data_IF_776791413752
#
_entry.id   IF_776791413752
#
_cell.length_a   1.000
_cell.length_b   1.000
_cell.length_c   1.000
_cell.angle_alpha   90.00
_cell.angle_beta   90.00
_cell.angle_gamma   90.00
#
_symmetry.space_group_name_H-M   'P 1'
#
loop_
_entity.id
_entity.type
_entity.pdbx_description
1 polymer ?
#
# COMPACT_ATOMS: atom_id res chain seq x y z
N UNK A 1 -22.88 -0.96 -3.08
CA UNK A 1 -21.71 -1.97 -3.24
C UNK A 1 -22.28 -3.65 -3.16
N UNK A 2 -23.23 -3.83 -2.01
CA UNK A 2 -24.04 -5.18 -2.73
C UNK A 2 -24.69 -5.66 -4.00
N UNK A 3 -25.23 -4.32 -4.25
CA UNK A 3 -26.24 -4.41 -5.62
C UNK A 3 -25.55 -4.70 -6.81
N UNK A 4 -24.32 -3.94 -7.19
CA UNK A 4 -23.55 -3.93 -8.33
C UNK A 4 -23.20 -5.32 -8.43
N UNK A 5 -22.56 -5.94 -7.30
CA UNK A 5 -21.73 -7.57 -7.50
C UNK A 5 -23.01 -8.40 -7.35
N UNK A 6 -24.21 -8.12 -7.27
CA UNK A 6 -25.42 -9.41 -6.97
C UNK A 6 -25.83 -9.01 -8.60
N UNK A 7 -25.87 -7.85 -8.98
CA UNK A 7 -26.35 -7.86 -10.58
C UNK A 7 -25.23 -8.32 -11.40
N UNK A 8 -23.57 -8.00 -11.31
CA UNK A 8 -23.03 -8.31 -12.18
C UNK A 8 -22.92 -10.14 -12.13
N UNK A 9 -23.08 -10.38 -11.09
CA UNK A 9 -22.78 -12.27 -10.87
C UNK A 9 -23.85 -12.75 -11.27
N UNK A 10 -25.36 -12.28 -11.22
CA UNK A 10 -26.25 -12.70 -11.84
C UNK A 10 -26.49 -12.98 -13.32
N UNK A 11 -26.01 -11.53 -13.73
CA UNK A 11 -25.47 -11.51 -15.25
C UNK A 11 -24.67 -12.08 -15.84
N UNK A 12 -23.75 -12.50 -15.21
CA UNK A 12 -22.73 -13.56 -15.73
C UNK A 12 -23.52 -15.00 -15.90
N UNK A 13 -23.81 -15.71 -14.65
CA UNK A 13 -24.74 -16.79 -14.40
C UNK A 13 -25.57 -17.04 -15.69
N UNK A 14 -26.41 -15.71 -15.85
CA UNK A 14 -27.39 -16.16 -16.55
C UNK A 14 -26.57 -16.31 -18.43
N UNK A 15 -25.53 -15.50 -18.42
CA UNK A 15 -24.85 -15.67 -20.18
C UNK A 15 -24.45 -16.81 -20.00
N UNK A 16 -23.60 -17.67 -18.56
CA UNK A 16 -23.13 -18.93 -18.62
C UNK A 16 -23.98 -20.15 -19.23
N UNK A 17 -25.48 -20.20 -18.21
CA UNK A 17 -26.36 -20.84 -18.96
C UNK A 17 -26.59 -20.61 -20.15
N UNK A 18 -27.23 -19.09 -20.69
CA UNK A 18 -27.29 -19.13 -22.25
C UNK A 18 -26.52 -19.88 -23.05
N UNK A 19 -25.14 -19.67 -22.88
CA UNK A 19 -23.91 -20.09 -24.06
C UNK A 19 -23.69 -21.73 -23.53
N UNK A 20 -24.10 -22.49 -22.35
CA UNK A 20 -23.95 -23.53 -21.81
C UNK A 20 -22.02 -23.40 -21.61
N UNK A 21 -21.33 -22.36 -20.86
CA UNK A 21 -20.36 -22.07 -20.50
C UNK A 21 -20.12 -22.34 -19.03
N UNK A 22 -18.97 -22.88 -18.54
CA UNK A 22 -18.67 -22.91 -17.37
C UNK A 22 -18.25 -21.38 -16.45
N UNK A 23 -18.65 -21.23 -15.49
CA UNK A 23 -18.63 -19.82 -14.14
C UNK A 23 -17.29 -19.98 -13.53
N UNK A 24 -17.07 -19.34 -13.66
CA UNK A 24 -16.00 -18.72 -12.39
C UNK A 24 -15.95 -17.71 -11.36
N UNK A 25 -16.02 -17.64 -9.97
CA UNK A 25 -15.88 -16.38 -9.48
C UNK A 25 -14.80 -16.07 -9.06
N UNK A 26 -14.34 -15.22 -8.82
CA UNK A 26 -13.05 -14.36 -8.52
C UNK A 26 -13.30 -13.54 -7.27
N UNK A 27 -12.23 -13.86 -6.00
CA UNK A 27 -12.05 -13.16 -5.14
C UNK A 27 -11.67 -11.36 -5.17
N UNK A 28 -12.22 -10.80 -5.07
CA UNK A 28 -11.95 -9.10 -5.58
C UNK A 28 -10.26 -8.97 -5.15
N UNK A 29 -9.96 -9.11 -3.65
CA UNK A 29 -8.45 -8.60 -3.11
C UNK A 29 -7.33 -9.69 -4.42
N UNK A 30 -7.74 -11.08 -4.28
CA UNK A 30 -7.00 -11.87 -5.16
C UNK A 30 -6.67 -11.05 -7.01
N UNK A 31 -7.79 -10.66 -7.15
CA UNK A 31 -7.68 -9.99 -8.64
C UNK A 31 -6.69 -8.71 -8.87
N UNK A 32 -6.65 -7.97 -7.34
CA UNK A 32 -5.76 -7.04 -7.23
C UNK A 32 -4.10 -7.08 -6.82
N UNK A 33 -4.17 -8.86 -5.83
CA UNK A 33 -2.80 -9.25 -5.56
C UNK A 33 -1.96 -10.02 -7.17
N UNK A 34 -2.66 -10.36 -7.22
CA UNK A 34 -2.32 -11.05 -8.89
C UNK A 34 -2.53 -10.19 -10.18
N UNK A 35 -2.65 -8.80 -10.16
CA UNK A 35 -2.80 -7.74 -10.92
C UNK A 35 -0.95 -7.32 -11.69
N UNK A 36 -0.01 -7.70 -11.30
CA UNK A 36 1.03 -7.81 -11.55
C UNK A 36 2.03 -8.66 -12.37
N UNK A 37 1.02 -10.11 -11.93
CA UNK A 37 0.93 -10.78 -13.32
C UNK A 37 0.57 -10.84 -13.96
N UNK A 38 -0.65 -9.84 -14.54
CA UNK A 38 -1.44 -9.60 -15.82
C UNK A 38 -0.42 -8.91 -16.22
N UNK A 39 0.02 -7.60 -15.98
CA UNK A 39 1.08 -6.87 -16.26
C UNK A 39 2.36 -7.19 -17.40
N UNK A 40 3.08 -8.45 -16.31
CA UNK A 40 3.77 -9.26 -17.00
C UNK A 40 3.46 -10.10 -18.09
N UNK A 41 2.44 -10.71 -18.20
CA UNK A 41 1.48 -11.15 -19.54
C UNK A 41 1.48 -10.12 -20.57
N UNK A 42 0.91 -9.18 -20.54
CA UNK A 42 0.49 -7.98 -20.99
C UNK A 42 2.09 -7.88 -21.74
N UNK A 43 3.16 -7.34 -21.09
CA UNK A 43 4.26 -6.74 -21.70
C UNK A 43 4.93 -8.31 -22.88
N UNK A 44 4.67 -9.13 -22.47
CA UNK A 44 5.21 -10.41 -23.69
C UNK A 44 6.69 -10.82 -22.38
N UNK A 45 6.75 -10.25 -21.45
CA UNK A 45 7.92 -10.72 -20.73
C UNK A 45 8.15 -12.25 -21.02
N UNK A 46 9.18 -12.51 -20.91
CA UNK A 46 9.51 -13.82 -20.72
C UNK A 46 8.59 -15.19 -19.59
N UNK A 47 8.52 -14.27 -18.78
CA UNK A 47 8.17 -14.96 -17.18
C UNK A 47 6.78 -14.21 -17.00
N UNK A 48 5.70 -14.96 -16.41
CA UNK A 48 5.04 -14.47 -16.19
C UNK A 48 5.00 -13.86 -14.57
N UNK A 49 5.78 -13.60 -14.27
CA UNK A 49 5.99 -13.00 -12.97
C UNK A 49 5.02 -12.07 -12.60
N UNK A 50 5.67 -11.60 -11.05
CA UNK A 50 6.00 -12.17 -9.99
C UNK A 50 5.63 -13.74 -9.56
N UNK A 51 6.99 -14.78 -9.36
CA UNK A 51 6.24 -15.90 -9.39
C UNK A 51 6.21 -16.09 -7.63
N UNK A 52 5.19 -16.96 -7.37
CA UNK A 52 5.34 -17.73 -5.94
C UNK A 52 6.38 -18.27 -5.14
N UNK A 53 6.71 -17.26 -4.25
CA UNK A 53 6.44 -16.71 -2.59
C UNK A 53 6.43 -15.20 -3.53
N UNK A 54 5.20 -14.54 -3.50
CA UNK A 54 5.56 -12.45 -3.37
C UNK A 54 4.72 -12.10 -2.15
N UNK A 55 5.39 -10.90 -2.06
CA UNK A 55 4.63 -10.01 -1.30
C UNK A 55 3.86 -8.73 -1.79
N UNK A 56 2.74 -8.57 -1.52
CA UNK A 56 1.92 -7.17 -2.48
C UNK A 56 1.86 -6.33 -0.98
N UNK A 57 2.24 -5.12 -1.56
CA UNK A 57 1.60 -3.83 -0.66
C UNK A 57 0.92 -2.88 -1.27
N UNK A 58 -0.62 -3.35 -0.90
CA UNK A 58 -1.60 -2.84 -1.64
C UNK A 58 -1.74 -1.06 -0.73
N UNK A 59 -1.85 -0.18 -1.53
CA UNK A 59 -1.98 1.40 -0.88
C UNK A 59 -2.57 2.24 -1.61
N UNK A 60 -3.60 2.66 -1.45
CA UNK A 60 -4.52 3.83 -2.18
C UNK A 60 -5.17 4.36 -0.48
N UNK A 61 -6.34 5.03 -1.22
CA UNK A 61 -7.16 6.26 -0.43
C UNK A 61 -8.04 5.37 0.58
N UNK A 62 -8.54 3.78 0.36
CA UNK A 62 -9.18 3.23 1.18
C UNK A 62 -8.88 2.11 2.08
N UNK A 63 -7.45 1.63 1.58
CA UNK A 63 -6.75 0.77 2.26
C UNK A 63 -5.26 0.82 2.47
N UNK A 64 -4.48 -0.13 3.38
CA UNK A 64 -2.83 0.06 3.67
C UNK A 64 -2.60 -1.16 3.73
N UNK A 65 -2.56 -2.18 2.82
CA UNK A 65 -2.27 -4.00 3.43
C UNK A 65 -1.29 -4.58 2.62
N UNK A 66 -0.33 -4.92 3.56
CA UNK A 66 0.98 -5.97 3.15
C UNK A 66 0.25 -7.50 3.26
N UNK A 67 -0.05 -8.25 2.17
CA UNK A 67 0.07 -9.71 1.38
C UNK A 67 0.95 -10.52 1.57
N UNK A 68 0.92 -11.53 1.74
CA UNK A 68 1.71 -12.76 1.17
C UNK A 68 1.41 -13.48 0.35
N UNK A 69 1.73 -14.00 -0.89
CA UNK A 69 1.27 -15.24 -1.61
C UNK A 69 2.19 -15.95 -2.06
N UNK A 70 1.94 -17.27 -1.88
CA UNK A 70 2.31 -18.38 -1.42
C UNK A 70 2.12 -19.19 -2.62
N UNK A 71 0.81 -18.76 -3.23
CA UNK A 71 -0.11 -19.65 -4.24
C UNK A 71 -0.80 -18.77 -4.61
N UNK A 72 -1.86 -19.31 -5.63
CA UNK A 72 -2.88 -18.57 -6.65
C UNK A 72 -3.73 -18.62 -5.36
N UNK A 73 -4.59 -19.24 -4.80
CA UNK A 73 -5.57 -19.23 -3.69
C UNK A 73 -4.80 -18.96 -1.90
N UNK A 74 -3.49 -19.01 -1.94
CA UNK A 74 -3.08 -19.14 -0.53
C UNK A 74 -2.29 -17.45 -0.52
N UNK A 75 -3.24 -16.68 0.36
CA UNK A 75 -2.65 -15.72 0.21
C UNK A 75 -2.95 -15.44 1.88
N UNK A 76 -1.80 -14.64 2.71
CA UNK A 76 -1.90 -14.17 4.07
C UNK A 76 -1.56 -12.51 4.27
N UNK A 77 -2.81 -11.91 5.00
CA UNK A 77 -2.59 -10.83 5.84
C UNK A 77 -1.46 -10.58 6.60
N UNK A 78 -0.62 -9.64 6.51
CA UNK A 78 0.60 -10.03 7.09
C UNK A 78 0.41 -8.38 8.09
N UNK A 79 -0.13 -7.36 7.32
CA UNK A 79 -0.30 -6.41 7.76
C UNK A 79 -1.29 -5.36 7.20
N UNK A 80 -2.24 -4.77 7.81
CA UNK A 80 -3.40 -3.99 7.61
C UNK A 80 -3.72 -2.32 8.16
N UNK A 81 -4.49 -1.53 7.62
CA UNK A 81 -5.03 -0.01 8.04
C UNK A 81 -5.14 -0.58 9.99
N UNK A 82 -4.54 0.16 10.47
CA UNK A 82 -5.27 0.36 12.02
C UNK A 82 -6.03 1.40 12.12
N UNK A 83 -6.07 2.26 11.40
CA UNK A 83 -6.66 3.70 12.13
C UNK A 83 -7.30 4.04 10.25
N UNK A 84 -6.22 5.09 9.94
CA UNK A 84 -6.46 5.80 8.19
C UNK A 84 -5.53 5.27 7.14
N UNK A 85 -6.29 5.19 5.93
CA UNK A 85 -4.94 4.57 5.10
C UNK A 85 -3.85 5.31 4.54
N UNK A 86 -3.24 5.17 4.15
CA UNK A 86 -2.00 5.89 3.52
C UNK A 86 -2.25 6.96 2.40
N UNK A 87 -3.33 6.62 1.37
CA UNK A 87 -3.77 7.92 0.80
C UNK A 87 -4.70 8.75 1.10
N UNK A 88 -5.49 8.40 2.43
CA UNK A 88 -6.39 9.20 2.72
C UNK A 88 -5.40 10.09 3.92
N UNK A 89 -4.40 9.48 4.57
CA UNK A 89 -3.37 10.44 5.24
C UNK A 89 -2.65 11.35 4.10
N UNK A 90 -1.93 10.99 2.88
CA UNK A 90 -1.73 12.36 1.94
C UNK A 90 -2.13 12.96 2.02
N UNK A 91 -3.28 13.04 0.99
CA UNK A 91 -4.20 13.35 0.37
C UNK A 91 -5.07 14.30 1.45
N UNK A 92 -4.85 14.10 2.95
CA UNK A 92 -5.57 14.96 4.13
C UNK A 92 -4.23 16.08 4.25
N UNK A 93 -2.99 15.78 4.42
CA UNK A 93 -1.66 16.29 4.64
C UNK A 93 -1.59 17.44 3.39
N UNK A 94 -2.12 16.62 1.84
CA UNK A 94 -1.69 17.47 1.10
C UNK A 94 -2.90 19.06 1.25
N UNK A 95 -3.93 18.48 1.12
CA UNK A 95 -5.11 19.82 2.01
C UNK A 95 -4.28 21.08 2.77
N UNK A 96 -3.72 20.02 3.68
CA UNK A 96 -3.44 21.30 5.16
C UNK A 96 -1.86 22.16 4.52
N UNK A 97 -1.86 21.26 3.98
CA UNK A 97 0.47 22.02 3.81
C UNK A 97 0.16 23.00 2.28
N UNK A 98 -0.55 22.03 1.49
CA UNK A 98 -0.45 22.54 0.03
C UNK A 98 -1.36 24.44 0.07
N UNK A 99 -0.45 25.41 -0.25
CA UNK A 99 -1.25 26.66 -0.81
C UNK A 99 -2.26 26.53 -1.46
N UNK A 100 -3.51 27.32 -1.20
CA UNK A 100 -4.57 27.12 -1.91
C UNK A 100 -4.76 26.65 -3.28
N UNK A 101 -4.30 27.31 -4.02
CA UNK A 101 -4.16 27.59 -5.67
C UNK A 101 -3.63 25.98 -6.12
N UNK A 102 -2.90 25.47 -5.01
CA UNK A 102 -2.24 23.84 -5.73
C UNK A 102 -2.62 22.85 -5.02
N UNK A 103 -3.80 23.18 -3.91
CA UNK A 103 -4.74 21.99 -3.72
C UNK A 103 -5.58 21.19 -3.90
N UNK A 104 -5.37 20.72 -5.21
CA UNK A 104 -6.12 19.99 -6.09
C UNK A 104 -6.17 18.70 -6.40
N UNK A 105 -7.44 18.20 -6.42
CA UNK A 105 -7.31 16.65 -6.69
C UNK A 105 -6.40 16.61 -8.65
N UNK A 106 -5.51 15.11 -8.10
CA UNK A 106 -5.24 14.18 -7.23
C UNK A 106 -4.46 14.92 -6.19
N UNK A 107 -4.78 14.80 -5.47
CA UNK A 107 -3.83 15.67 -4.12
C UNK A 107 -2.67 14.99 -3.87
N UNK A 108 -2.07 13.51 -3.55
CA UNK A 108 -1.35 13.02 -3.57
C UNK A 108 0.08 13.40 -4.80
N UNK A 109 -0.61 13.29 -6.31
CA UNK A 109 0.65 13.53 -6.91
C UNK A 109 0.53 15.14 -6.84
N UNK A 110 -0.44 16.46 -6.11
CA UNK A 110 -0.06 17.83 -6.33
C UNK A 110 1.00 17.68 -4.64
N UNK A 111 0.84 17.01 -4.09
CA UNK A 111 2.13 16.99 -3.06
C UNK A 111 3.04 16.95 -3.19
N UNK A 112 3.40 15.52 -4.08
CA UNK A 112 4.39 15.32 -4.65
C UNK A 112 5.30 15.90 -5.59
N UNK A 113 4.94 16.73 -6.40
CA UNK A 113 5.14 17.77 -7.29
C UNK A 113 5.32 18.76 -6.31
N UNK A 114 4.92 19.48 -5.53
CA UNK A 114 5.03 20.49 -4.80
C UNK A 114 6.47 19.94 -4.06
N UNK A 115 6.19 18.88 -3.42
CA UNK A 115 7.59 18.48 -2.76
C UNK A 115 8.98 18.91 -3.31
N UNK A 116 8.86 18.25 -4.81
CA UNK A 116 9.81 17.86 -5.67
C UNK A 116 9.59 18.47 -7.08
N UNK A 117 9.70 19.94 -7.21
CA UNK A 117 9.34 20.35 -8.12
C UNK A 117 10.29 19.96 -9.36
N UNK A 118 11.50 19.85 -9.44
CA UNK A 118 12.72 18.75 -10.11
C UNK A 118 12.79 17.63 -10.64
N UNK A 119 11.12 17.15 -9.57
CA UNK A 119 11.16 15.51 -10.21
C UNK A 119 12.59 14.57 -8.98
N UNK A 120 12.78 13.67 -9.35
CA UNK A 120 13.83 12.47 -8.73
C UNK A 120 15.64 13.98 -8.86
N UNK A 121 15.68 14.72 -9.38
CA UNK A 121 16.47 15.10 -9.14
C UNK A 121 16.44 15.97 -7.38
N UNK A 122 15.74 16.13 -7.46
CA UNK A 122 15.24 16.66 -5.84
C UNK A 122 15.07 15.24 -4.60
N UNK A 123 15.15 14.01 -4.95
CA UNK A 123 15.14 13.21 -4.12
C UNK A 123 16.49 13.00 -2.87
N UNK A 124 16.93 14.31 -2.16
CA UNK A 124 18.08 14.18 -0.98
C UNK A 124 17.38 13.39 -0.09
N UNK A 125 17.72 12.12 -0.73
CA UNK A 125 17.49 11.08 0.58
C UNK A 125 18.05 9.52 0.54
N UNK A 126 18.24 9.59 2.02
CA UNK A 126 19.12 8.73 2.57
C UNK A 126 18.22 7.62 3.39
N UNK A 127 18.12 6.51 3.11
CA UNK A 127 17.31 5.37 4.03
C UNK A 127 18.48 5.00 5.22
N UNK A 128 17.39 4.86 6.11
CA UNK A 128 18.32 4.33 7.48
C UNK A 128 18.88 2.87 7.37
N UNK A 129 20.14 2.69 7.60
CA UNK A 129 20.39 1.45 7.61
C UNK A 129 20.47 0.32 8.92
N UNK A 130 19.68 1.11 9.94
CA UNK A 130 19.32 0.44 11.10
C UNK A 130 18.01 0.98 12.04
N UNK A 131 17.47 0.04 12.56
CA UNK A 131 16.31 0.09 12.92
C UNK A 131 16.15 1.39 13.76
N UNK A 132 16.87 1.26 14.67
CA UNK A 132 16.72 2.57 15.39
C UNK A 132 17.32 3.72 14.97
N UNK A 133 17.74 3.93 13.43
CA UNK A 133 17.79 5.23 12.99
C UNK A 133 16.54 5.43 12.33
N UNK A 134 15.76 4.28 11.78
CA UNK A 134 14.37 4.43 10.90
C UNK A 134 13.79 5.12 12.22
N UNK A 135 13.85 4.78 13.55
CA UNK A 135 12.35 5.43 14.31
C UNK A 135 13.29 6.36 15.28
N UNK A 136 14.51 6.57 14.79
CA UNK A 136 15.26 7.95 15.14
C UNK A 136 14.32 9.46 14.56
N UNK A 137 13.39 9.82 15.24
CA UNK A 137 12.74 11.78 15.00
C UNK A 137 14.28 12.17 13.98
N UNK A 138 14.15 12.95 13.19
CA UNK A 138 14.64 13.96 12.21
C UNK A 138 14.44 15.20 12.32
N UNK A 139 14.95 15.91 12.90
CA UNK A 139 14.53 17.81 12.91
C UNK A 139 15.06 17.95 11.93
N UNK A 140 14.24 18.85 11.71
CA UNK A 140 14.39 19.27 10.88
C UNK A 140 14.84 20.76 10.68
N UNK A 141 15.99 21.94 9.34
CA UNK A 141 16.07 22.90 9.71
C UNK A 141 15.39 23.74 10.51
N UNK A 142 13.76 23.71 10.12
CA UNK A 142 12.84 24.39 11.25
C UNK A 142 12.80 24.00 12.61
N UNK A 143 13.71 23.16 13.30
CA UNK A 143 13.63 22.70 14.66
C UNK A 143 12.61 21.66 14.61
N UNK A 144 11.02 21.35 13.89
CA UNK A 144 10.87 20.39 14.26
C UNK A 144 11.25 19.25 13.00
N UNK A 145 10.19 17.77 13.64
CA UNK A 145 10.20 16.87 13.14
C UNK A 145 9.37 15.51 13.73
N UNK A 146 8.98 15.20 12.28
CA UNK A 146 8.05 13.75 12.25
C UNK A 146 8.52 12.67 13.06
N UNK A 147 8.11 11.99 14.05
CA UNK A 147 8.19 11.07 14.70
C UNK A 147 7.45 9.38 13.63
N UNK A 148 8.34 8.76 13.77
CA UNK A 148 8.29 7.23 13.36
C UNK A 148 6.40 6.38 13.26
N UNK A 149 5.96 6.17 12.98
CA UNK A 149 4.48 5.58 13.78
C UNK A 149 4.67 4.53 14.18
N UNK A 150 3.99 4.07 15.24
CA UNK A 150 4.40 3.69 16.26
C UNK A 150 5.18 3.28 17.18
N UNK A 151 6.85 4.54 16.91
CA UNK A 151 7.94 5.04 17.99
C UNK A 151 7.14 4.73 19.40
N UNK A 152 6.26 5.58 19.56
CA UNK A 152 6.19 6.01 21.23
C UNK A 152 5.57 5.12 22.14
N UNK A 153 5.27 4.18 22.14
CA UNK A 153 5.25 3.56 22.96
C UNK A 153 6.27 3.02 23.97
N UNK A 154 5.82 2.95 25.14
CA UNK A 154 6.78 3.07 26.33
C UNK A 154 7.88 1.94 26.58
N UNK A 155 7.85 0.93 25.80
CA UNK A 155 8.20 -0.44 25.88
C UNK A 155 9.24 -0.33 24.50
N UNK A 156 9.17 0.68 23.25
CA UNK A 156 9.10 0.24 21.70
C UNK A 156 8.00 -1.08 21.02
N UNK A 157 7.41 -1.98 21.81
CA UNK A 157 6.59 -3.07 21.44
C UNK A 157 6.12 -2.62 20.30
N UNK A 158 5.25 -1.62 20.16
CA UNK A 158 4.57 -1.30 19.37
C UNK A 158 5.14 -0.94 17.85
N UNK A 159 6.36 -0.37 17.83
CA UNK A 159 7.04 -0.68 16.62
C UNK A 159 7.02 -1.47 15.53
N UNK A 160 7.29 -2.45 16.40
CA UNK A 160 7.05 -4.06 15.41
C UNK A 160 5.92 -4.72 15.48
N UNK A 161 4.96 -4.46 15.44
CA UNK A 161 3.08 -4.64 15.13
C UNK A 161 3.10 -4.74 13.83
N UNK A 162 2.75 -5.74 12.96
CA UNK A 162 2.57 -5.67 11.87
C UNK A 162 1.38 -4.99 11.14
N UNK A 163 1.58 -3.47 11.86
CA UNK A 163 -0.12 -2.83 11.48
C UNK A 163 0.95 -1.59 10.85
N UNK A 164 -0.55 -1.19 9.86
CA UNK A 164 0.10 0.62 9.24
C UNK A 164 -1.22 1.58 10.30
N UNK A 165 -0.23 2.87 10.69
CA UNK A 165 -1.05 3.64 11.34
C UNK A 165 -0.11 5.08 10.89
N UNK A 166 -1.31 5.72 10.27
CA UNK A 166 -1.04 7.17 9.79
C UNK A 166 -1.83 8.28 10.74
N UNK A 167 -2.68 7.67 11.26
CA UNK A 167 -3.55 9.05 11.62
C UNK A 167 -2.47 10.00 12.70
N UNK A 168 -1.25 9.52 13.35
CA UNK A 168 -0.56 10.25 14.10
C UNK A 168 0.03 11.26 13.58
N UNK A 169 0.94 10.77 12.06
CA UNK A 169 1.27 11.22 11.73
C UNK A 169 0.86 12.83 11.08
N UNK A 170 -0.38 12.32 10.25
CA UNK A 170 -1.61 13.09 9.88
C UNK A 170 -1.73 14.29 11.20
N UNK A 171 -2.05 13.91 12.38
CA UNK A 171 -2.20 14.72 13.15
C UNK A 171 -1.15 16.09 13.66
N UNK A 172 0.09 15.32 13.17
CA UNK A 172 1.45 15.97 13.79
C UNK A 172 1.48 17.48 12.67
N UNK A 173 1.46 17.23 11.63
CA UNK A 173 1.41 17.55 10.43
C UNK A 173 0.39 18.73 10.45
N UNK A 174 -1.14 18.67 10.86
CA UNK A 174 -2.10 19.23 11.07
C UNK A 174 -1.94 20.36 12.15
N UNK A 175 -0.96 20.31 13.11
CA UNK A 175 -0.61 20.95 14.15
C UNK A 175 0.89 21.71 14.12
N UNK A 176 1.48 21.11 12.99
CA UNK A 176 2.66 21.93 12.93
C UNK A 176 2.13 23.20 11.45
N UNK A 177 1.37 22.69 10.88
CA UNK A 177 0.42 24.04 9.99
C UNK A 177 -0.02 24.83 10.89
N UNK A 178 -0.94 24.66 11.95
CA UNK A 178 -1.83 25.53 12.49
C UNK A 178 -1.27 26.12 13.21
N UNK A 179 -0.28 25.83 14.35
CA UNK A 179 0.91 26.26 15.53
C UNK A 179 1.74 26.58 15.24
N UNK A 180 2.45 27.78 16.45
CA UNK A 180 3.51 28.09 16.32
C UNK A 180 4.80 26.91 16.94
N UNK A 181 6.04 27.20 16.25
CA UNK A 181 6.98 25.67 17.22
C UNK A 181 7.46 26.56 17.90
N UNK A 182 7.43 25.97 19.50
CA UNK A 182 8.32 26.50 20.57
C UNK A 182 9.68 26.00 20.54
N UNK A 183 10.79 26.56 19.83
CA UNK A 183 11.89 26.29 19.66
C UNK A 183 12.76 26.03 21.15
N UNK A 184 12.28 26.93 21.94
CA UNK A 184 12.92 26.74 23.51
C UNK A 184 12.81 25.49 23.99
N UNK A 185 11.54 25.09 23.78
CA UNK A 185 11.04 23.86 24.77
C UNK A 185 10.78 22.55 23.24
N UNK A 186 11.47 22.65 22.32
CA UNK A 186 11.07 21.84 21.23
C UNK A 186 9.73 21.29 20.73
N UNK A 187 8.77 22.14 21.00
CA UNK A 187 7.51 21.44 21.07
C UNK A 187 6.40 22.30 20.31
N UNK A 188 5.07 21.74 19.97
CA UNK A 188 4.17 22.98 19.38
C UNK A 188 3.84 23.29 20.57
N UNK A 189 3.38 24.49 20.41
CA UNK A 189 2.94 25.86 20.97
C UNK A 189 1.49 25.72 21.64
N UNK A 190 0.87 26.26 22.06
CA UNK A 190 -1.12 26.55 21.91
C UNK A 190 -0.93 27.83 21.04
N UNK A 191 0.03 28.84 20.61
CA UNK A 191 -0.32 29.59 19.88
C UNK A 191 -0.63 29.67 18.35
N UNK A 192 -1.50 30.29 17.71
CA UNK A 192 -1.48 29.75 16.52
C UNK A 192 -0.77 30.58 15.79
N UNK A 193 -0.57 30.10 14.12
CA UNK A 193 0.24 30.91 13.14
C UNK A 193 -0.63 31.86 13.00
N UNK A 194 0.18 33.44 12.81
CA UNK A 194 -0.52 34.12 11.84
C UNK A 194 -0.68 33.78 10.48
N UNK A 195 -1.68 34.38 9.67
CA UNK A 195 -1.82 34.10 8.01
C UNK A 195 -0.07 34.75 7.49
N UNK A 196 0.01 33.83 6.55
CA UNK A 196 1.50 33.66 5.77
C UNK A 196 2.65 33.41 6.27
N UNK A 197 2.56 33.06 7.88
CA UNK A 197 3.87 33.05 8.79
C UNK A 197 4.62 31.59 8.25
N UNK A 198 4.04 30.72 7.57
CA UNK A 198 4.39 29.67 7.01
C UNK A 198 4.30 29.53 5.69
N UNK A 199 6.03 29.49 5.49
CA UNK A 199 6.69 29.95 4.28
C UNK A 199 6.32 28.47 2.99
N UNK A 200 6.66 29.08 2.12
CA UNK A 200 6.49 27.65 0.84
C UNK A 200 7.49 26.99 0.94
N UNK A 201 8.91 27.17 1.48
CA UNK A 201 9.49 26.38 1.66
C UNK A 201 9.91 25.57 2.89
N UNK A 202 9.06 26.03 4.07
CA UNK A 202 8.78 24.75 5.39
C UNK A 202 7.63 24.09 4.88
N UNK A 203 6.83 24.82 4.14
CA UNK A 203 5.66 23.38 3.70
C UNK A 203 5.96 22.88 2.74
N UNK A 204 6.86 22.88 1.76
CA UNK A 204 7.66 22.21 1.07
C UNK A 204 8.86 21.03 1.78
N UNK A 205 9.46 21.31 2.94
CA UNK A 205 9.82 20.26 3.79
C UNK A 205 8.71 19.36 4.69
N UNK A 206 7.68 20.24 4.67
CA UNK A 206 6.17 19.37 5.34
C UNK A 206 6.06 18.09 4.48
N UNK A 207 5.80 18.90 3.24
CA UNK A 207 5.84 18.04 2.27
C UNK A 207 6.49 16.75 2.12
N UNK A 208 7.69 17.38 2.06
CA UNK A 208 8.61 16.09 1.80
C UNK A 208 8.86 15.08 3.32
N UNK A 209 8.75 15.18 4.20
CA UNK A 209 8.98 14.79 5.52
C UNK A 209 7.54 14.09 6.16
N UNK A 210 6.61 14.04 5.29
CA UNK A 210 4.77 13.65 5.56
C UNK A 210 5.28 12.19 4.51
N UNK A 211 5.49 12.34 3.56
CA UNK A 211 5.86 11.18 2.85
C UNK A 211 7.11 10.44 3.17
N UNK A 212 8.14 11.24 3.65
CA UNK A 212 8.98 10.37 3.79
C UNK A 212 8.69 9.39 4.85
N UNK A 213 8.45 9.97 5.88
CA UNK A 213 8.00 9.25 7.41
C UNK A 213 6.92 8.18 6.76
N UNK A 214 5.92 8.45 6.12
CA UNK A 214 4.66 7.38 5.37
C UNK A 214 5.64 5.91 4.60
N UNK A 215 6.13 6.58 3.96
CA UNK A 215 6.76 5.47 2.89
C UNK A 215 7.90 4.64 3.56
N UNK A 216 8.70 5.24 4.42
CA UNK A 216 8.91 4.46 5.38
C UNK A 216 9.03 3.72 6.36
N UNK A 217 7.64 3.89 6.92
CA UNK A 217 6.30 3.39 7.60
C UNK A 217 5.88 2.07 6.62
N UNK A 218 5.66 2.07 5.63
CA UNK A 218 5.34 1.28 4.42
C UNK A 218 6.37 0.16 4.01
N UNK A 219 7.41 0.87 3.84
CA UNK A 219 8.69 -0.35 3.34
C UNK A 219 9.04 -0.97 5.05
N UNK A 220 9.29 -0.56 5.98
CA UNK A 220 9.43 -1.10 7.43
C UNK A 220 8.86 -2.58 7.63
N UNK A 221 7.14 -2.64 7.69
CA UNK A 221 6.38 -3.81 7.39
C UNK A 221 7.16 -4.80 7.00
N UNK A 222 7.97 -4.35 5.45
CA UNK A 222 7.91 -5.62 4.57
C UNK A 222 8.87 -5.44 5.15
N UNK A 223 10.24 -5.14 5.76
CA UNK A 223 11.23 -5.64 6.48
C UNK A 223 11.36 -6.21 7.47
N UNK A 224 10.48 -5.68 8.31
CA UNK A 224 10.22 -6.70 9.64
C UNK A 224 9.77 -8.11 9.47
N UNK A 225 8.96 -8.29 8.24
CA UNK A 225 8.77 -9.30 8.04
C UNK A 225 9.38 -10.53 7.22
N UNK A 226 9.98 -9.81 6.16
CA UNK A 226 11.84 -10.31 5.48
C UNK A 226 12.42 -10.87 6.34
N UNK A 227 12.77 -9.98 7.77
CA UNK A 227 13.64 -10.48 8.72
C UNK A 227 13.25 -11.22 9.65
N UNK A 228 12.13 -11.12 9.75
CA UNK A 228 11.20 -12.71 10.33
C UNK A 228 11.10 -13.93 10.34
N UNK A 229 11.64 -14.08 8.81
CA UNK A 229 11.79 -15.43 8.14
C UNK A 229 12.92 -15.70 8.29
N UNK A 230 12.92 -17.52 8.32
CA UNK A 230 14.22 -17.90 8.19
C UNK A 230 15.14 -17.50 7.14
N UNK A 231 16.47 -17.42 6.73
CA UNK A 231 17.02 -17.02 5.70
C UNK A 231 16.77 -17.38 4.70
N UNK A 232 16.51 -18.91 4.24
CA UNK A 232 16.32 -19.62 3.44
C UNK A 232 14.97 -19.53 2.75
N UNK A 233 13.89 -19.01 3.77
CA UNK A 233 12.58 -18.44 3.46
C UNK A 233 12.03 -17.11 2.89
N UNK A 234 13.36 -16.41 3.35
CA UNK A 234 13.14 -14.90 3.12
C UNK A 234 13.52 -14.98 1.63
N UNK A 235 14.91 -15.96 1.02
CA UNK A 235 15.19 -15.96 -0.37
C UNK A 235 14.62 -16.47 -1.01
N UNK A 236 13.36 -16.95 -0.58
CA UNK A 236 12.19 -17.53 -1.83
C UNK A 236 11.76 -16.31 -2.13
N UNK A 237 11.09 -15.29 -1.41
CA UNK A 237 10.70 -13.59 -1.55
C UNK A 237 11.58 -12.94 -2.63
N UNK A 238 11.19 -12.93 -3.95
CA UNK A 238 12.02 -12.51 -5.12
C UNK A 238 11.43 -10.86 -5.51
N UNK A 239 10.54 -10.78 -5.09
CA UNK A 239 9.32 -9.28 -5.56
C UNK A 239 8.59 -9.09 -4.47
N UNK A 240 8.27 -7.38 -4.26
CA UNK A 240 7.47 -7.17 -4.19
C UNK A 240 6.50 -6.09 -4.40
N UNK A 241 5.28 -6.23 -4.67
CA UNK A 241 4.25 -5.44 -5.49
C UNK A 241 3.92 -4.28 -4.79
N UNK A 242 3.98 -3.08 -5.70
CA UNK A 242 3.19 -1.97 -4.90
C UNK A 242 2.23 -1.79 -5.66
N UNK A 243 0.78 -1.83 -5.18
CA UNK A 243 -0.27 -1.30 -5.90
C UNK A 243 -1.18 -0.56 -5.55
N UNK A 244 -1.83 0.10 -6.64
CA UNK A 244 -3.06 0.98 -6.00
C UNK A 244 -2.65 2.63 -5.92
N UNK A 245 -3.44 3.54 -5.74
CA UNK A 245 -3.35 4.63 -6.57
C UNK A 245 -2.06 5.67 -5.76
N UNK A 246 -1.81 5.19 -4.54
CA UNK A 246 -0.32 5.87 -3.90
C UNK A 246 0.58 5.23 -4.45
N UNK A 247 0.64 3.81 -5.50
CA UNK A 247 2.09 3.38 -6.32
C UNK A 247 2.39 3.99 -7.07
N UNK A 248 1.37 5.03 -7.39
CA UNK A 248 2.12 6.14 -8.52
C UNK A 248 2.85 7.34 -8.21
N UNK A 249 2.88 7.20 -7.26
CA UNK A 249 4.37 8.07 -6.64
C UNK A 249 5.60 7.90 -6.48
N UNK A 250 6.56 8.33 -7.27
CA UNK A 250 7.58 7.96 -7.93
C UNK A 250 8.39 8.47 -6.55
N UNK A 251 8.46 9.29 -5.38
CA UNK A 251 9.33 9.18 -4.48
C UNK A 251 9.11 7.94 -3.61
N UNK A 252 8.09 7.46 -3.66
CA UNK A 252 7.48 5.95 -2.96
C UNK A 252 8.27 4.56 -3.41
N UNK A 253 8.34 4.87 -4.76
CA UNK A 253 9.39 3.99 -5.60
C UNK A 253 10.74 4.17 -4.75
N UNK A 254 11.11 5.20 -5.15
CA UNK A 254 12.75 5.59 -3.92
C UNK A 254 12.99 5.39 -2.94
N UNK A 255 12.28 5.38 -2.52
CA UNK A 255 12.12 4.86 -0.94
C UNK A 255 12.10 3.47 -0.50
N UNK A 256 11.11 2.82 -1.33
CA UNK A 256 11.18 1.62 -1.42
C UNK A 256 12.43 1.00 -1.71
N UNK A 257 12.98 1.08 -3.15
CA UNK A 257 13.84 1.11 -2.97
C UNK A 257 15.56 1.06 -2.31
N UNK A 258 15.68 1.64 -1.90
CA UNK A 258 16.91 2.60 -1.36
C UNK A 258 16.49 1.69 0.50
N UNK A 259 15.37 1.13 0.71
CA UNK A 259 15.25 0.52 2.07
C UNK A 259 15.76 -0.97 1.74
N UNK A 260 15.63 -1.24 0.57
CA UNK A 260 15.54 -2.98 0.81
C UNK A 260 17.11 -2.74 0.08
N UNK A 261 17.33 -2.02 -0.38
CA UNK A 261 18.96 -2.02 -0.72
C UNK A 261 20.01 -1.92 0.47
N UNK A 262 20.24 -1.31 1.35
CA UNK A 262 20.55 -0.66 2.26
C UNK A 262 20.33 -2.22 3.84
N UNK A 263 19.40 -2.40 3.71
CA UNK A 263 18.96 -3.44 4.14
C UNK A 263 19.62 -4.86 3.27
N UNK A 264 20.27 -5.06 2.95
CA UNK A 264 20.62 -6.48 2.12
C UNK A 264 19.73 -6.95 1.13
N UNK A 265 18.58 -6.56 0.80
CA UNK A 265 17.30 -7.45 -0.14
C UNK A 265 17.85 -6.58 -1.48
N UNK A 266 18.59 -6.48 -1.68
CA UNK A 266 19.18 -5.68 -2.80
C UNK A 266 18.41 -6.59 -4.12
N UNK A 267 18.11 -8.07 -3.87
CA UNK A 267 18.19 -9.10 -4.81
C UNK A 267 16.36 -9.04 -5.01
N UNK A 268 15.41 -8.68 -4.21
CA UNK A 268 14.23 -8.42 -4.07
C UNK A 268 13.68 -7.57 -5.15
N UNK A 269 12.90 -8.02 -6.00
CA UNK A 269 12.37 -6.88 -7.25
C UNK A 269 11.49 -6.48 -6.89
N UNK A 270 11.40 -5.05 -7.10
CA UNK A 270 9.79 -4.13 -7.05
C UNK A 270 9.00 -3.92 -8.57
N UNK A 271 7.71 -4.58 -8.14
CA UNK A 271 6.88 -4.15 -9.61
C UNK A 271 5.85 -3.10 -8.89
N UNK A 272 5.59 -2.14 -9.56
CA UNK A 272 4.99 -1.02 -9.82
C UNK A 272 3.79 -1.36 -10.88
N UNK A 273 2.65 -1.80 -10.74
CA UNK A 273 1.28 -1.51 -11.74
C UNK A 273 1.13 -0.63 -12.86
N UNK A 274 0.64 -0.50 -14.04
CA UNK A 274 0.59 0.82 -14.44
C UNK A 274 -1.03 1.34 -13.20
N UNK A 275 -0.66 2.47 -13.54
CA UNK A 275 -1.86 3.38 -12.74
C UNK A 275 -3.37 2.80 -13.19
N UNK A 276 -3.59 3.05 -14.36
CA UNK A 276 -4.91 2.30 -15.03
C UNK A 276 -5.24 1.14 -14.23
N UNK A 277 -4.53 0.14 -14.21
CA UNK A 277 -4.41 -1.20 -13.58
C UNK A 277 -4.52 -1.45 -11.48
N UNK A 278 -4.11 -0.23 -11.42
CA UNK A 278 -3.53 -0.46 -9.67
C UNK A 278 -5.53 0.06 -9.08
N UNK A 279 -6.65 0.61 -9.94
CA UNK A 279 -7.57 0.71 -9.03
C UNK A 279 -8.43 -0.11 -9.81
N UNK A 280 -10.15 -0.61 -9.20
CA UNK A 280 -10.77 -1.55 -9.43
C UNK A 280 -10.84 -1.37 -11.24
N UNK A 281 -10.93 -2.95 -12.13
CA UNK A 281 -10.65 -2.99 -13.31
C UNK A 281 -11.81 -4.50 -13.83
N UNK A 282 -11.75 -4.38 -15.19
CA UNK A 282 -12.43 -5.70 -15.25
C UNK A 282 -11.06 -6.72 -15.93
N UNK A 283 -9.77 -6.15 -16.00
CA UNK A 283 -8.80 -6.96 -16.90
C UNK A 283 -8.55 -8.02 -15.72
N UNK A 284 -8.11 -7.01 -14.06
CA UNK A 284 -7.56 -7.76 -12.65
C UNK A 284 -8.90 -9.40 -12.70
N UNK A 285 -9.82 -9.04 -12.88
CA UNK A 285 -10.72 -9.93 -12.27
C UNK A 285 -10.78 -11.05 -13.40
N UNK A 286 -10.64 -10.68 -14.64
CA UNK A 286 -10.90 -11.69 -15.39
C UNK A 286 -9.04 -12.11 -15.67
N UNK A 287 -7.87 -12.03 -15.46
CA UNK A 287 -6.96 -12.63 -15.11
C UNK A 287 -7.07 -13.33 -14.32
N UNK A 288 -7.33 -12.80 -12.91
CA UNK A 288 -7.36 -13.56 -11.78
C UNK A 288 -8.19 -15.43 -11.80
N UNK A 289 -9.12 -14.93 -12.71
CA UNK A 289 -10.41 -15.93 -13.56
C UNK A 289 -10.26 -17.05 -14.60
N UNK A 290 -8.65 -16.72 -15.03
CA UNK A 290 -8.04 -17.07 -16.11
C UNK A 290 -6.94 -18.17 -15.32
N UNK A 291 -6.12 -17.65 -14.29
CA UNK A 291 -5.08 -18.58 -13.62
C UNK A 291 -5.86 -19.59 -12.88
N UNK A 292 -7.20 -18.97 -12.32
CA UNK A 292 -8.16 -20.13 -11.68
C UNK A 292 -8.28 -20.97 -12.32
N UNK A 293 -9.23 -20.68 -13.65
CA UNK A 293 -9.30 -21.74 -14.69
C UNK A 293 -8.27 -22.68 -14.85
N UNK A 294 -7.13 -22.41 -15.34
CA UNK A 294 -5.93 -23.13 -15.72
C UNK A 294 -5.72 -24.22 -14.47
N UNK A 295 -5.50 -23.02 -13.42
CA UNK A 295 -5.39 -24.54 -12.25
C UNK A 295 -6.43 -25.69 -11.89
N UNK A 296 -7.16 -25.39 -12.96
CA UNK A 296 -8.45 -26.30 -12.90
C UNK A 296 -9.81 -25.79 -11.62
N UNK A 297 -10.04 -24.81 -11.90
CA UNK A 297 -11.04 -24.13 -11.05
C UNK A 297 -12.20 -23.82 -11.79
N UNK A 298 -13.22 -24.33 -11.22
CA UNK A 298 -14.54 -23.76 -11.56
C UNK A 298 -15.62 -23.39 -10.55
N UNK A 299 -16.70 -22.74 -10.50
CA UNK A 299 -17.69 -22.36 -9.89
C UNK A 299 -18.62 -23.26 -9.81
N UNK A 300 -19.72 -23.53 -9.31
CA UNK A 300 -21.46 -23.71 -8.73
C UNK A 300 -21.97 -22.39 -9.49
N UNK A 301 -23.09 -22.66 -9.93
CA UNK A 301 -24.19 -21.40 -10.44
C UNK A 301 -24.78 -21.43 -9.20
N UNK A 302 -24.51 -22.14 -8.05
CA UNK A 302 -25.08 -21.92 -6.56
C UNK A 302 -24.59 -20.71 -6.46
N UNK A 303 -23.05 -19.67 -6.66
CA UNK A 303 -22.48 -18.75 -5.66
C UNK A 303 -23.33 -17.44 -5.40
N UNK A 304 -22.77 -16.90 -4.59
CA UNK A 304 -23.37 -15.95 -4.02
C UNK A 304 -22.45 -14.95 -3.71
N UNK A 305 -22.74 -13.75 -3.93
CA UNK A 305 -21.88 -12.59 -3.55
C UNK A 305 -21.52 -12.30 -2.04
N UNK A 306 -20.12 -12.37 -1.88
CA UNK A 306 -20.05 -12.53 0.02
C UNK A 306 -18.89 -11.37 0.19
N UNK A 307 -19.81 -10.60 1.36
CA UNK A 307 -19.11 -9.09 1.95
C UNK A 307 -18.00 -9.28 2.35
N UNK A 308 -18.03 -10.25 2.97
CA UNK A 308 -16.67 -10.69 3.84
C UNK A 308 -16.31 -11.42 3.91
N UNK A 309 -15.02 -12.07 2.89
CA UNK A 309 -14.46 -12.98 2.35
C UNK A 309 -12.68 -12.72 2.52
N UNK A 310 -12.27 -13.96 3.29
CA UNK A 310 -10.99 -13.81 3.72
C UNK A 310 -10.21 -14.91 2.45
N UNK A 311 -8.90 -13.85 2.17
CA UNK A 311 -8.47 -14.57 1.36
C UNK A 311 -7.20 -15.22 1.91
N UNK A 312 -7.26 -15.46 3.03
CA UNK A 312 -6.07 -16.21 4.23
C UNK A 312 -6.78 -17.34 4.62
N UNK A 313 -5.85 -18.58 3.95
CA UNK A 313 -6.22 -19.77 4.01
C UNK A 313 -7.09 -20.08 5.40
N UNK A 314 -6.11 -19.59 6.56
CA UNK A 314 -6.24 -20.01 8.31
C UNK A 314 -7.33 -19.04 8.61
N UNK A 315 -7.77 -18.36 8.18
CA UNK A 315 -9.22 -17.52 8.36
C UNK A 315 -10.47 -18.62 8.87
N UNK A 316 -11.25 -18.22 9.91
CA UNK A 316 -12.56 -19.07 10.29
C UNK A 316 -13.41 -19.59 8.74
N UNK A 317 -13.22 -18.92 7.62
CA UNK A 317 -14.07 -19.18 6.73
C UNK A 317 -12.78 -20.02 5.39
N UNK A 318 -11.71 -20.56 5.71
CA UNK A 318 -11.07 -21.10 5.36
C UNK A 318 -10.39 -20.90 3.89
N UNK A 319 -10.25 -19.00 3.95
CA UNK A 319 -9.75 -18.36 2.64
C UNK A 319 -10.42 -18.92 1.20
N UNK A 320 -9.69 -18.16 0.20
CA UNK A 320 -10.61 -18.42 -0.69
C UNK A 320 -11.39 -19.61 -1.00
N UNK A 321 -10.59 -20.72 -1.14
CA UNK A 321 -11.11 -22.26 -1.29
C UNK A 321 -12.10 -22.43 -0.36
N UNK A 322 -11.98 -22.21 1.07
CA UNK A 322 -13.25 -22.22 2.16
C UNK A 322 -14.10 -22.18 1.84
N UNK A 323 -14.56 -21.34 1.05
CA UNK A 323 -16.32 -21.39 0.82
C UNK A 323 -17.17 -22.44 0.24
N UNK A 324 -18.38 -22.32 0.18
CA UNK A 324 -19.04 -23.60 -0.94
C UNK A 324 -19.04 -22.65 -2.55
N UNK A 325 -19.17 -23.85 -3.16
CA UNK A 325 -19.35 -23.59 -4.86
C UNK A 325 -18.03 -23.71 -5.19
N UNK A 326 -16.69 -24.23 -4.81
CA UNK A 326 -15.82 -24.22 -6.11
C UNK A 326 -16.13 -25.98 -6.17
N UNK A 327 -15.42 -26.10 -7.95
CA UNK A 327 -15.36 -27.27 -8.15
C UNK A 327 -13.97 -27.70 -8.55
N UNK A 328 -13.40 -28.84 -8.57
CA UNK A 328 -11.94 -28.91 -9.03
C UNK A 328 -12.24 -29.79 -10.37
N UNK A 329 -11.42 -29.52 -11.58
CA UNK A 329 -11.87 -30.00 -13.04
C UNK A 329 -10.48 -30.98 -12.71
#
# INVERSE_FOLDING_TARGET
MRSNLSVGLDAGKALAVAWDVPVIGVHHMQAHALTPRLVSALEYRSSSGPDFPFLSALVSGGHSMLIESTGLADHKILATTGDIALGDCLDKAARAILPSHLAVPPYGRALEQFAFPAGASDYNYTAPAKRDAELARRVTKWGWGLGAPLAGSKNGSSSRKMVYSFSGLLSSIERFVKYEYDHQNSTISSQLRQPGELSDDERRDMAKEVMRVAFEHLASRVLLHLSSLPPAEAAKVKSVVVSGGVAANCFLRHVMRAFLDIRGYSHVELFFPPVELCTDNAAMIGWAGIEMWEAGWRSQLSVRPIKTWSMDPSASDGGILGVEGWLKV
#
